data_IF_946750436966
#
_entry.id   IF_946750436966
#
_cell.length_a   1.000
_cell.length_b   1.000
_cell.length_c   1.000
_cell.angle_alpha   90.00
_cell.angle_beta   90.00
_cell.angle_gamma   90.00
#
_symmetry.space_group_name_H-M   'P 1'
#
loop_
_entity.id
_entity.type
_entity.pdbx_description
1 polymer ?
#
# COMPACT_ATOMS: atom_id res chain seq x y z
N UNK A 1 17.39 4.80 -9.33
CA UNK A 1 16.69 4.40 -8.13
C UNK A 1 15.41 4.97 -8.37
N UNK A 2 14.46 3.96 -7.87
CA UNK A 2 12.63 4.32 -8.22
C UNK A 2 12.33 4.31 -6.31
N UNK A 3 12.29 5.55 -6.22
CA UNK A 3 11.90 5.58 -4.94
C UNK A 3 10.29 4.72 -4.95
N UNK A 4 10.74 3.68 -4.21
CA UNK A 4 8.97 3.49 -3.74
C UNK A 4 9.13 4.00 -2.12
N UNK A 5 7.65 4.23 -1.98
CA UNK A 5 7.65 5.09 -0.59
C UNK A 5 6.37 4.81 0.06
N UNK A 6 6.06 4.38 1.11
CA UNK A 6 4.72 4.27 1.86
C UNK A 6 4.21 5.15 2.44
N UNK A 7 3.36 5.60 1.90
CA UNK A 7 2.78 6.82 2.38
C UNK A 7 0.41 6.40 2.65
N UNK A 8 0.26 7.26 3.40
CA UNK A 8 -1.01 7.06 2.99
C UNK A 8 -1.71 7.95 2.28
N UNK A 9 -2.91 7.16 1.84
CA UNK A 9 -3.30 7.67 0.42
C UNK A 9 -4.30 9.07 1.37
N UNK A 10 -3.82 10.85 0.70
CA UNK A 10 -4.78 11.56 1.29
C UNK A 10 -5.65 11.94 0.39
N UNK A 11 -6.18 11.18 -0.51
CA UNK A 11 -7.51 11.40 -1.22
C UNK A 11 -8.03 9.89 -1.42
N UNK A 12 -9.01 9.57 -2.47
CA UNK A 12 -8.97 7.98 -2.89
C UNK A 12 -8.19 8.00 -4.01
N UNK A 13 -7.57 7.17 -3.98
CA UNK A 13 -6.72 6.28 -5.47
C UNK A 13 -7.17 5.33 -5.88
N UNK A 14 -6.76 4.71 -7.13
CA UNK A 14 -6.93 3.08 -7.62
C UNK A 14 -5.46 3.11 -7.33
N UNK A 15 -5.77 1.94 -7.12
CA UNK A 15 -4.18 1.05 -7.62
C UNK A 15 -4.46 1.34 -8.29
N UNK A 16 -2.67 1.13 -9.26
CA UNK A 16 -2.64 1.24 -10.51
C UNK A 16 -2.39 -0.65 -11.37
N UNK A 17 -2.36 -1.61 -10.34
CA UNK A 17 -2.17 -3.19 -11.18
C UNK A 17 -3.30 -3.63 -10.75
N UNK A 18 -4.10 -4.05 -9.50
CA UNK A 18 -5.16 -4.53 -9.88
C UNK A 18 -6.87 -3.30 -10.16
N UNK A 19 -6.52 -2.26 -9.74
CA UNK A 19 -7.84 -1.45 -10.04
C UNK A 19 -8.58 -0.96 -8.81
N UNK A 20 -8.24 -1.88 -8.03
CA UNK A 20 -8.79 -1.47 -6.31
C UNK A 20 -9.24 -0.12 -5.96
N UNK A 21 -10.09 0.46 -5.75
CA UNK A 21 -10.50 1.77 -4.92
C UNK A 21 -9.70 1.41 -3.66
N UNK A 22 -8.49 2.55 -3.24
CA UNK A 22 -8.39 2.55 -2.47
C UNK A 22 -8.51 4.29 -1.53
N UNK A 23 -9.38 3.65 -0.14
CA UNK A 23 -9.71 5.12 0.48
C UNK A 23 -9.09 5.97 1.12
N UNK A 24 -9.01 7.22 1.15
CA UNK A 24 -8.32 7.98 2.17
C UNK A 24 -8.55 7.83 3.68
N UNK A 25 -6.72 7.72 3.71
CA UNK A 25 -6.08 7.28 5.19
C UNK A 25 -5.72 5.71 5.06
N UNK A 26 -5.87 4.96 3.83
CA UNK A 26 -5.12 3.98 3.67
C UNK A 26 -3.80 4.45 3.51
N UNK A 27 -3.01 2.65 3.59
CA UNK A 27 -1.31 2.72 3.35
C UNK A 27 -1.46 2.54 1.74
N UNK A 28 -0.73 3.40 0.68
CA UNK A 28 -0.43 2.48 0.32
C UNK A 28 0.86 2.72 -0.43
N UNK A 29 1.82 2.26 -1.50
CA UNK A 29 2.95 1.78 -1.97
C UNK A 29 3.21 2.86 -2.76
N UNK A 30 3.83 4.08 -3.05
CA UNK A 30 3.88 5.30 -3.88
C UNK A 30 5.22 4.84 -4.59
N UNK A 31 4.64 4.59 -6.04
CA UNK A 31 6.43 4.33 -6.59
C UNK A 31 6.14 5.76 -8.02
N UNK A 32 7.01 6.73 -7.76
CA UNK A 32 6.84 8.01 -8.79
C UNK A 32 5.11 8.41 -8.88
N UNK A 33 4.63 8.28 -9.65
CA UNK A 33 3.25 9.01 -9.97
C UNK A 33 2.21 7.76 -9.94
N UNK A 34 2.32 6.24 -9.86
CA UNK A 34 1.49 5.49 -9.48
C UNK A 34 1.40 5.08 -8.35
N UNK A 35 0.17 4.76 -7.87
CA UNK A 35 0.38 4.01 -6.28
C UNK A 35 -0.77 2.82 -6.49
N UNK A 36 -0.02 2.16 -5.55
CA UNK A 36 -0.62 0.94 -5.47
C UNK A 36 -0.93 0.33 -3.69
N UNK A 37 -1.90 -0.35 -3.93
CA UNK A 37 -2.80 -0.88 -2.55
C UNK A 37 -1.40 -1.65 -1.74
N UNK A 38 -1.85 -1.80 -0.94
CA UNK A 38 -0.80 -3.05 -0.28
C UNK A 38 -1.01 -4.26 -0.16
N UNK A 39 -1.31 -5.29 -1.43
CA UNK A 39 -1.45 -6.56 -1.67
C UNK A 39 -0.56 -6.30 -2.81
N UNK A 40 -0.42 -5.21 -3.71
CA UNK A 40 -0.02 -5.10 -4.74
C UNK A 40 1.44 -4.26 -4.45
N UNK A 41 1.58 -3.40 -3.34
CA UNK A 41 2.53 -3.14 -2.49
C UNK A 41 3.62 -4.27 -2.05
N UNK A 42 2.92 -5.29 -1.19
CA UNK A 42 3.57 -6.53 -1.24
C UNK A 42 4.68 -7.15 -2.03
N UNK A 43 4.06 -7.17 -3.07
CA UNK A 43 4.08 -8.15 -4.46
C UNK A 43 5.46 -7.48 -5.64
N UNK A 44 5.66 -5.94 -5.26
CA UNK A 44 6.32 -5.39 -5.90
C UNK A 44 7.59 -4.50 -5.28
N UNK A 45 7.28 -4.36 -3.64
CA UNK A 45 8.12 -3.74 -3.00
C UNK A 45 9.36 -4.56 -3.61
N UNK A 46 10.54 -3.80 -3.62
CA UNK A 46 11.61 -4.81 -3.56
C UNK A 46 13.06 -4.00 -2.11
N UNK A 47 12.34 -3.29 -1.83
CA UNK A 47 12.91 -3.14 -0.53
C UNK A 47 12.22 -3.86 1.02
N UNK A 48 13.59 -4.81 1.48
CA UNK A 48 12.76 -5.44 2.36
C UNK A 48 12.31 -4.62 3.97
N UNK A 49 12.76 -3.37 3.83
CA UNK A 49 11.89 -2.60 5.31
C UNK A 49 10.98 -2.41 4.54
N UNK A 50 10.59 -1.71 3.76
CA UNK A 50 9.08 -1.70 3.28
C UNK A 50 8.46 -2.82 3.29
N UNK A 51 8.51 -3.62 2.85
CA UNK A 51 8.18 -5.65 2.61
C UNK A 51 7.64 -5.57 4.35
N UNK A 52 8.11 -5.34 4.99
CA UNK A 52 8.37 -5.65 6.29
C UNK A 52 7.08 -4.67 6.99
N UNK A 53 7.37 -3.37 6.46
CA UNK A 53 6.26 -2.48 6.45
C UNK A 53 5.04 -2.42 5.92
N UNK A 54 4.49 -3.05 5.25
CA UNK A 54 3.43 -2.92 3.93
C UNK A 54 2.58 -4.38 4.59
N UNK A 55 3.56 -5.49 5.20
CA UNK A 55 3.02 -6.47 5.63
C UNK A 55 2.37 -6.26 6.80
N UNK A 56 3.27 -5.55 8.08
CA UNK A 56 2.80 -5.41 8.94
C UNK A 56 1.62 -4.81 9.18
N UNK A 57 1.27 -3.70 8.32
CA UNK A 57 0.17 -2.81 8.21
C UNK A 57 -1.45 -3.69 7.31
N UNK A 58 -0.71 -4.54 6.85
CA UNK A 58 -1.48 -5.72 5.82
C UNK A 58 -2.15 -6.83 6.64
N UNK A 59 -1.54 -6.94 8.18
CA UNK A 59 -1.98 -7.85 8.96
C UNK A 59 -2.74 -6.65 9.94
N UNK A 60 -2.65 -5.83 10.24
CA UNK A 60 -2.88 -4.52 11.30
C UNK A 60 -4.41 -4.60 10.65
N UNK A 61 -4.36 -4.54 9.40
CA UNK A 61 -5.82 -3.66 8.35
C UNK A 61 -6.86 -5.20 8.72
N UNK A 62 -6.14 -6.10 8.96
CA UNK A 62 -7.05 -7.45 8.79
C UNK A 62 -7.74 -7.86 10.01
N UNK A 63 -7.00 -7.15 11.00
CA UNK A 63 -7.45 -7.26 12.42
C UNK A 63 -7.99 -5.87 13.11
N UNK A 64 -9.07 -5.01 12.22
CA UNK A 64 -9.43 -4.14 12.07
C UNK A 64 -11.30 -4.49 11.80
N UNK A 65 -11.32 -5.86 11.54
CA UNK A 65 -12.59 -6.96 10.90
C UNK A 65 -12.94 -7.90 12.14
N UNK A 66 -12.93 -7.99 13.58
CA UNK A 66 -13.59 -8.93 13.83
C UNK A 66 -14.00 -8.56 15.08
N UNK A 67 -15.77 -7.86 14.59
CA UNK A 67 -16.90 -8.37 14.96
C UNK A 67 -17.23 -7.08 16.36
#
# INVERSE_FOLDING_TARGET
>A
MSAQELVQAARKRKCSKCGKTITKGEYILRAGKKAYCLDCAAAIVTDPALKEKIEGLRKGQLTGYTQ
#
